data_IF_773475874258
#
_entry.id   IF_773475874258
#
_cell.length_a   1.000
_cell.length_b   1.000
_cell.length_c   1.000
_cell.angle_alpha   90.00
_cell.angle_beta   90.00
_cell.angle_gamma   90.00
#
_symmetry.space_group_name_H-M   'P 1'
#
loop_
_entity.id
_entity.type
_entity.pdbx_description
1 polymer ?
#
# COMPACT_ATOMS: atom_id res chain seq x y z
N UNK A 1 -67.31 -16.26 18.20
CA UNK A 1 -68.31 -16.49 16.60
C UNK A 1 -69.24 -15.90 16.67
N UNK A 2 -69.71 -15.30 17.29
CA UNK A 2 -71.13 -14.98 17.80
C UNK A 2 -71.24 -13.21 17.36
N UNK A 3 -70.33 -12.65 17.24
CA UNK A 3 -70.34 -10.71 16.94
C UNK A 3 -70.18 -10.63 15.87
N UNK A 4 -69.91 -11.69 14.43
CA UNK A 4 -69.72 -11.27 13.40
C UNK A 4 -70.80 -11.60 12.59
N UNK A 5 -71.56 -12.54 12.92
CA UNK A 5 -72.99 -13.31 12.44
C UNK A 5 -73.96 -11.46 12.77
N UNK A 6 -73.97 -11.23 13.86
CA UNK A 6 -74.72 -9.79 14.37
C UNK A 6 -74.41 -8.89 13.35
N UNK A 7 -73.28 -8.60 13.16
CA UNK A 7 -73.46 -7.22 11.74
C UNK A 7 -73.22 -7.78 10.51
N UNK A 8 -73.57 -8.80 10.00
CA UNK A 8 -73.98 -9.65 8.77
C UNK A 8 -75.46 -9.19 8.62
N UNK A 9 -76.33 -9.62 10.12
CA UNK A 9 -77.91 -9.06 9.79
C UNK A 9 -78.12 -8.03 9.97
N UNK A 10 -77.09 -7.41 10.78
CA UNK A 10 -77.68 -5.58 11.11
C UNK A 10 -77.13 -4.95 9.42
N UNK A 11 -76.03 -5.11 8.88
CA UNK A 11 -76.20 -5.00 7.66
C UNK A 11 -77.29 -5.44 6.81
N UNK A 12 -77.71 -6.50 6.61
CA UNK A 12 -78.27 -7.07 5.82
C UNK A 12 -79.84 -6.12 5.76
N UNK A 13 -79.98 -6.25 7.38
CA UNK A 13 -81.15 -5.41 7.64
C UNK A 13 -81.36 -4.00 6.82
N UNK A 14 -80.07 -3.50 7.11
CA UNK A 14 -79.81 -1.84 6.41
C UNK A 14 -80.06 -1.66 4.96
N UNK A 15 -79.83 -2.73 4.25
CA UNK A 15 -79.42 -3.23 2.84
C UNK A 15 -81.33 -2.86 2.70
N UNK A 16 -82.04 -4.08 3.12
CA UNK A 16 -83.35 -4.52 2.67
C UNK A 16 -83.98 -2.73 3.31
N UNK A 17 -83.79 -2.06 4.00
CA UNK A 17 -84.68 -0.98 3.94
C UNK A 17 -84.21 0.14 3.30
N UNK A 18 -82.88 0.46 2.43
CA UNK A 18 -82.30 0.84 1.66
C UNK A 18 -83.36 0.57 0.82
N UNK A 19 -82.89 -0.93 0.01
CA UNK A 19 -83.57 -1.05 -1.33
C UNK A 19 -85.17 -0.83 -1.42
N UNK A 20 -86.01 -0.92 -0.08
CA UNK A 20 -87.33 -1.41 0.09
C UNK A 20 -87.82 0.56 0.06
N UNK A 21 -86.74 1.39 0.35
CA UNK A 21 -86.76 2.80 0.50
C UNK A 21 -86.56 3.23 -1.22
N UNK A 22 -85.32 2.48 -2.11
CA UNK A 22 -85.29 2.84 -3.46
C UNK A 22 -86.60 2.53 -4.04
N UNK A 23 -87.26 1.18 -3.92
CA UNK A 23 -88.35 0.34 -4.51
C UNK A 23 -89.60 1.20 -4.61
N UNK A 24 -90.02 1.44 -3.26
CA UNK A 24 -90.83 2.57 -2.92
C UNK A 24 -90.56 3.88 -3.81
N UNK A 25 -89.24 4.71 -3.63
CA UNK A 25 -89.17 6.01 -4.63
C UNK A 25 -89.43 5.31 -6.34
N UNK A 26 -89.20 4.55 -6.70
CA UNK A 26 -89.04 3.80 -8.62
C UNK A 26 -90.66 3.80 -8.78
N UNK A 27 -91.81 4.07 -7.91
CA UNK A 27 -93.16 3.45 -8.36
C UNK A 27 -93.67 4.87 -8.35
N UNK A 28 -93.25 6.26 -8.20
CA UNK A 28 -93.60 7.30 -8.58
C UNK A 28 -92.83 7.42 -10.00
N UNK A 29 -93.78 7.78 -11.36
CA UNK A 29 -92.57 7.70 -12.14
C UNK A 29 -92.49 9.10 -12.69
N UNK A 30 -92.93 9.86 -11.67
CA UNK A 30 -92.86 11.51 -11.51
C UNK A 30 -91.72 11.87 -11.32
N UNK A 31 -90.94 11.17 -10.43
CA UNK A 31 -90.21 11.52 -9.76
C UNK A 31 -88.46 11.30 -9.77
N UNK A 32 -88.79 9.98 -11.15
CA UNK A 32 -87.12 9.70 -11.64
C UNK A 32 -86.01 10.52 -12.17
N UNK A 33 -87.01 10.95 -13.12
CA UNK A 33 -86.02 12.40 -13.70
C UNK A 33 -85.43 12.74 -12.57
N UNK A 34 -85.83 13.44 -11.53
CA UNK A 34 -85.48 14.67 -10.52
C UNK A 34 -84.51 13.26 -9.14
N UNK A 35 -84.40 12.13 -9.28
CA UNK A 35 -83.71 10.98 -8.67
C UNK A 35 -81.98 10.86 -9.63
N UNK A 36 -82.72 10.82 -10.43
CA UNK A 36 -81.36 10.62 -11.89
C UNK A 36 -80.49 12.11 -11.77
N UNK A 37 -81.30 13.55 -11.74
CA UNK A 37 -80.57 14.34 -11.49
C UNK A 37 -79.43 14.70 -10.31
N UNK A 38 -80.32 14.43 -9.30
CA UNK A 38 -79.94 14.69 -8.09
C UNK A 38 -78.69 13.38 -7.73
N UNK A 39 -78.55 12.38 -8.34
CA UNK A 39 -77.32 11.25 -8.08
C UNK A 39 -76.18 11.88 -9.15
N UNK A 40 -76.61 12.13 -10.43
CA UNK A 40 -75.98 12.77 -11.20
C UNK A 40 -74.83 13.93 -11.00
N UNK A 41 -75.81 14.63 -10.37
CA UNK A 41 -74.81 16.33 -9.55
C UNK A 41 -74.37 15.38 -8.44
N UNK A 42 -74.35 14.49 -7.52
CA UNK A 42 -73.72 13.99 -6.37
C UNK A 42 -72.37 13.05 -6.94
N UNK A 43 -72.14 12.63 -8.10
CA UNK A 43 -71.64 11.69 -8.89
C UNK A 43 -70.34 12.85 -9.55
N UNK A 44 -70.88 13.58 -10.15
CA UNK A 44 -70.29 14.96 -10.72
C UNK A 44 -69.27 15.96 -9.65
N UNK A 45 -69.56 16.21 -8.52
CA UNK A 45 -69.66 16.72 -7.39
C UNK A 45 -67.97 15.61 -6.50
N UNK A 46 -68.29 14.19 -6.74
CA UNK A 46 -67.39 13.12 -6.31
C UNK A 46 -66.32 13.06 -7.05
N UNK A 47 -66.31 12.70 -8.21
CA UNK A 47 -65.44 13.21 -9.32
C UNK A 47 -64.45 14.26 -9.28
N UNK A 48 -65.27 15.22 -8.99
CA UNK A 48 -64.41 16.38 -8.74
C UNK A 48 -63.71 16.42 -7.33
N UNK A 49 -63.54 15.75 -6.05
CA UNK A 49 -63.53 15.63 -5.02
C UNK A 49 -62.19 14.83 -5.27
N UNK A 50 -62.69 13.65 -6.42
CA UNK A 50 -61.36 12.39 -6.17
C UNK A 50 -60.32 13.60 -7.61
N UNK A 51 -60.35 14.08 -8.41
CA UNK A 51 -59.42 14.88 -9.30
C UNK A 51 -58.78 15.38 -8.33
N UNK A 52 -59.26 16.52 -7.45
CA UNK A 52 -58.47 17.37 -6.63
C UNK A 52 -57.78 16.58 -6.14
N UNK A 53 -58.07 15.74 -5.33
CA UNK A 53 -57.37 15.05 -4.46
C UNK A 53 -56.15 14.39 -5.07
N UNK A 54 -55.92 13.21 -6.72
CA UNK A 54 -55.29 12.97 -7.08
C UNK A 54 -54.33 14.18 -7.73
N UNK A 55 -54.60 15.10 -8.02
CA UNK A 55 -53.75 16.21 -8.40
C UNK A 55 -52.62 16.69 -7.21
N UNK A 56 -53.45 17.30 -5.89
CA UNK A 56 -52.70 17.43 -4.88
C UNK A 56 -51.60 16.61 -4.39
N UNK A 57 -51.65 14.76 -4.90
CA UNK A 57 -50.98 13.70 -4.58
C UNK A 57 -49.74 13.77 -5.69
N UNK A 58 -50.34 13.65 -6.47
CA UNK A 58 -49.10 14.27 -7.62
C UNK A 58 -48.62 15.36 -7.54
N UNK A 59 -48.83 16.55 -7.56
CA UNK A 59 -48.28 17.79 -6.79
C UNK A 59 -47.23 17.13 -6.10
N UNK A 60 -47.95 17.07 -4.73
CA UNK A 60 -46.54 16.33 -3.62
C UNK A 60 -45.87 15.54 -3.94
N UNK A 61 -45.99 14.36 -4.93
CA UNK A 61 -44.83 13.62 -5.55
C UNK A 61 -43.73 13.83 -6.09
N UNK A 62 -44.30 14.77 -7.24
CA UNK A 62 -43.64 15.76 -7.78
C UNK A 62 -42.63 16.38 -7.19
N UNK A 63 -43.12 17.15 -6.33
CA UNK A 63 -42.14 17.99 -5.68
C UNK A 63 -41.45 17.02 -4.63
N UNK A 64 -41.46 16.13 -3.83
CA UNK A 64 -40.67 15.01 -3.43
C UNK A 64 -39.52 14.64 -4.31
N UNK A 65 -39.38 14.08 -5.42
CA UNK A 65 -38.71 13.42 -6.69
C UNK A 65 -38.15 14.73 -7.19
N UNK A 66 -38.41 16.37 -7.15
CA UNK A 66 -37.29 17.21 -7.31
C UNK A 66 -36.71 17.37 -6.34
N UNK A 67 -36.90 17.27 -5.46
CA UNK A 67 -36.00 17.68 -3.89
C UNK A 67 -35.01 16.38 -4.14
N UNK A 68 -34.96 15.19 -4.24
CA UNK A 68 -34.63 13.79 -3.72
C UNK A 68 -33.48 13.64 -5.12
N UNK A 69 -33.84 14.54 -6.42
CA UNK A 69 -33.15 14.32 -7.80
C UNK A 69 -32.19 15.81 -7.33
N UNK A 70 -32.81 16.61 -6.58
CA UNK A 70 -31.38 17.80 -6.42
C UNK A 70 -30.31 17.42 -5.17
N UNK A 71 -31.14 17.15 -4.49
CA UNK A 71 -29.72 15.95 -3.29
C UNK A 71 -29.02 15.14 -3.81
N UNK A 72 -29.44 14.42 -4.71
CA UNK A 72 -28.71 13.24 -5.57
C UNK A 72 -27.38 14.01 -6.47
N UNK A 73 -27.76 14.95 -7.00
CA UNK A 73 -26.80 15.75 -7.91
C UNK A 73 -26.34 16.34 -6.93
N UNK A 74 -26.62 16.92 -6.16
CA UNK A 74 -25.21 17.56 -5.73
C UNK A 74 -24.53 16.07 -4.70
N UNK A 75 -24.58 15.42 -4.10
CA UNK A 75 -24.38 14.10 -3.50
C UNK A 75 -23.45 13.79 -4.77
N UNK A 76 -23.70 13.46 -5.79
CA UNK A 76 -22.86 12.92 -7.28
C UNK A 76 -21.61 13.93 -7.68
N UNK A 77 -21.61 15.14 -7.38
CA UNK A 77 -21.10 16.76 -7.78
C UNK A 77 -20.02 16.32 -6.74
N UNK A 78 -19.80 16.06 -5.09
CA UNK A 78 -19.54 15.99 -4.01
C UNK A 78 -18.64 14.73 -3.92
N UNK A 79 -19.21 13.80 -4.84
CA UNK A 79 -18.59 12.37 -4.78
C UNK A 79 -16.98 12.41 -6.12
N UNK A 80 -17.71 13.56 -7.38
CA UNK A 80 -16.91 13.05 -8.60
C UNK A 80 -15.47 14.54 -7.84
N UNK A 81 -15.68 15.46 -7.15
CA UNK A 81 -14.56 16.06 -6.81
C UNK A 81 -13.84 15.70 -6.27
N UNK A 82 -14.42 14.69 -5.05
CA UNK A 82 -13.33 13.92 -3.88
C UNK A 82 -12.88 12.86 -5.18
N UNK A 83 -13.19 12.33 -5.89
CA UNK A 83 -12.49 10.97 -6.48
C UNK A 83 -11.33 11.87 -7.44
N UNK A 84 -11.59 12.99 -8.40
CA UNK A 84 -10.36 13.36 -8.74
C UNK A 84 -9.90 13.78 -7.55
N UNK A 85 -9.81 14.54 -6.72
CA UNK A 85 -8.88 15.05 -5.68
C UNK A 85 -7.72 13.13 -5.60
N UNK A 86 -8.50 12.32 -4.85
CA UNK A 86 -7.71 10.95 -4.79
C UNK A 86 -7.38 10.79 -5.92
N UNK A 87 -7.80 10.72 -7.21
CA UNK A 87 -7.12 10.76 -8.43
C UNK A 87 -5.86 11.28 -8.71
N UNK A 88 -5.60 12.66 -8.59
CA UNK A 88 -4.46 13.53 -8.54
C UNK A 88 -3.69 13.11 -7.26
N UNK A 89 -4.04 13.12 -6.16
CA UNK A 89 -2.70 12.37 -5.42
C UNK A 89 -2.20 11.48 -5.63
N UNK A 90 -2.95 10.09 -6.23
CA UNK A 90 -2.22 8.83 -6.45
C UNK A 90 -1.44 8.93 -7.66
N UNK A 91 -1.53 9.90 -8.47
CA UNK A 91 -0.71 10.21 -9.81
C UNK A 91 0.62 10.84 -9.17
N UNK A 92 0.49 11.95 -8.25
CA UNK A 92 1.57 12.73 -7.95
C UNK A 92 1.99 11.82 -6.89
N UNK A 93 1.90 10.93 -5.96
CA UNK A 93 2.19 9.64 -5.30
C UNK A 93 3.21 8.63 -6.09
N UNK A 94 2.70 8.37 -7.01
CA UNK A 94 2.77 7.41 -8.15
C UNK A 94 4.69 8.02 -8.83
N UNK A 95 4.45 9.06 -9.70
CA UNK A 95 4.99 10.03 -9.80
C UNK A 95 6.12 9.91 -8.73
N UNK A 96 6.13 10.32 -7.70
CA UNK A 96 7.52 10.72 -6.25
C UNK A 96 7.86 9.65 -6.44
N UNK A 97 7.26 8.14 -6.59
CA UNK A 97 7.93 6.85 -6.29
C UNK A 97 8.33 6.19 -7.32
N UNK A 98 8.17 6.64 -8.95
CA UNK A 98 8.68 6.27 -10.32
C UNK A 98 10.29 6.66 -10.08
N UNK A 99 10.22 8.18 -9.57
CA UNK A 99 11.11 9.36 -9.71
C UNK A 99 12.82 9.16 -8.43
N UNK A 100 11.87 8.41 -7.38
CA UNK A 100 12.90 7.81 -6.22
C UNK A 100 13.37 6.35 -6.64
N UNK A 101 12.82 5.73 -7.73
CA UNK A 101 13.31 4.21 -7.85
C UNK A 101 14.17 4.38 -9.13
N UNK A 102 14.31 5.39 -10.03
CA UNK A 102 14.83 5.71 -11.05
C UNK A 102 16.54 6.18 -10.08
N UNK A 103 16.21 7.01 -9.22
CA UNK A 103 17.45 7.66 -8.45
C UNK A 103 18.51 6.54 -7.98
N UNK A 104 17.28 5.81 -7.06
CA UNK A 104 17.90 4.49 -6.12
C UNK A 104 18.55 3.38 -7.47
N UNK A 105 18.18 3.34 -8.84
CA UNK A 105 18.36 2.39 -10.31
C UNK A 105 20.21 3.28 -10.23
N UNK A 106 20.11 4.48 -10.31
CA UNK A 106 21.58 5.10 -10.51
C UNK A 106 22.63 5.44 -9.67
N UNK A 107 21.48 5.17 -8.55
CA UNK A 107 22.88 4.86 -7.31
C UNK A 107 23.59 3.76 -7.10
N UNK A 108 22.82 2.08 -7.39
CA UNK A 108 22.90 1.09 -7.44
C UNK A 108 23.76 1.18 -8.70
N UNK A 109 23.58 1.39 -9.80
CA UNK A 109 25.21 1.63 -10.53
C UNK A 109 26.02 2.17 -10.10
N UNK A 110 25.98 3.19 -9.59
CA UNK A 110 27.92 4.24 -9.83
C UNK A 110 28.03 3.13 -8.58
N UNK A 111 27.57 2.14 -7.62
CA UNK A 111 28.41 1.13 -6.69
C UNK A 111 28.40 -0.19 -7.14
N UNK A 112 28.16 -0.69 -8.63
CA UNK A 112 27.33 -2.01 -9.02
C UNK A 112 28.92 -2.74 -8.88
N UNK A 113 30.08 -2.23 -8.88
CA UNK A 113 31.44 -2.76 -8.97
C UNK A 113 32.09 -2.41 -7.32
N UNK A 114 31.96 -1.20 -6.54
CA UNK A 114 32.36 -0.60 -5.56
C UNK A 114 32.36 -1.75 -4.14
N UNK A 115 33.18 -1.49 -3.63
CA UNK A 115 33.23 -2.55 -2.30
C UNK A 115 33.92 -1.41 -0.98
N UNK A 116 33.31 -1.92 0.80
CA UNK A 116 34.07 -0.88 1.36
C UNK A 116 34.80 -1.91 2.03
N UNK A 117 35.99 -1.60 2.46
CA UNK A 117 37.17 -2.63 3.58
C UNK A 117 37.24 -2.15 4.64
N UNK A 118 36.88 -1.74 5.91
CA UNK A 118 37.16 -1.70 7.07
C UNK A 118 38.58 -1.87 8.30
N UNK A 119 38.85 -1.26 8.80
CA UNK A 119 39.67 -1.71 9.57
C UNK A 119 41.23 -2.03 8.84
N UNK A 120 41.66 -1.81 7.87
CA UNK A 120 42.69 -1.18 6.78
C UNK A 120 43.64 -0.27 7.20
N UNK A 121 44.62 -0.37 7.84
CA UNK A 121 45.50 0.59 8.61
C UNK A 121 45.99 2.02 7.74
N UNK A 122 45.61 2.83 8.59
CA UNK A 122 46.33 3.98 7.76
C UNK A 122 47.10 4.27 7.08
N UNK A 123 47.53 4.57 5.59
CA UNK A 123 48.56 4.92 5.11
C UNK A 123 49.61 5.66 5.70
N UNK A 124 50.97 5.35 5.50
CA UNK A 124 52.19 6.59 6.27
C UNK A 124 52.70 7.52 4.69
N UNK A 125 53.17 8.05 5.08
CA UNK A 125 53.26 9.47 4.11
C UNK A 125 52.93 10.69 3.83
N UNK A 126 53.59 11.65 3.36
CA UNK A 126 53.28 12.73 3.71
C UNK A 126 52.76 13.49 2.52
N UNK A 127 52.62 13.28 1.45
CA UNK A 127 52.03 13.30 0.27
C UNK A 127 50.89 12.63 0.07
N UNK A 128 49.08 12.79 -0.35
CA UNK A 128 48.17 12.25 -1.37
C UNK A 128 48.37 11.20 -1.93
N UNK A 129 49.83 11.39 -2.69
CA UNK A 129 49.96 10.60 -3.91
C UNK A 129 50.79 9.00 -3.06
N UNK A 130 51.67 9.52 -2.30
CA UNK A 130 52.88 8.26 -1.72
C UNK A 130 51.38 7.47 -0.60
N UNK A 131 50.26 8.52 0.40
CA UNK A 131 49.45 7.41 1.04
C UNK A 131 48.59 6.53 -0.05
N UNK A 132 48.01 7.27 -1.12
CA UNK A 132 47.32 6.50 -2.50
C UNK A 132 48.16 5.07 -2.92
N UNK A 133 49.61 5.12 -2.51
CA UNK A 133 50.04 3.67 -3.01
C UNK A 133 50.26 3.16 -2.40
N UNK A 134 50.14 3.84 -1.09
CA UNK A 134 49.97 2.36 0.64
C UNK A 134 49.14 1.81 -0.06
N UNK A 135 48.12 2.51 0.47
CA UNK A 135 46.84 1.51 0.04
C UNK A 135 46.76 0.75 -0.96
N UNK A 136 47.33 1.22 -2.06
CA UNK A 136 47.28 0.07 -3.25
C UNK A 136 47.93 -0.96 -2.98
N UNK A 137 49.34 -1.07 -2.61
CA UNK A 137 50.01 -1.93 -2.04
C UNK A 137 49.77 -2.86 -1.17
N UNK A 138 48.92 -2.16 -0.33
CA UNK A 138 47.92 -3.21 1.06
C UNK A 138 47.03 -3.50 0.56
N UNK A 139 46.39 -3.26 -0.72
CA UNK A 139 44.90 -3.99 -1.19
C UNK A 139 45.64 -4.93 -1.68
N UNK A 140 46.98 -4.62 -2.76
CA UNK A 140 47.05 -6.12 -3.39
C UNK A 140 47.64 -7.05 -2.64
N UNK A 141 48.55 -6.69 -1.41
CA UNK A 141 49.37 -7.87 -0.54
C UNK A 141 47.82 -8.59 0.24
N UNK A 142 46.91 -7.67 0.49
CA UNK A 142 45.92 -8.02 1.35
C UNK A 142 44.82 -9.44 0.37
N UNK A 143 44.71 -9.14 -1.62
CA UNK A 143 44.36 -9.96 -2.40
C UNK A 143 45.09 -10.93 -2.39
N UNK A 144 46.46 -10.95 -2.72
CA UNK A 144 47.31 -12.36 -2.68
C UNK A 144 47.20 -13.05 -1.46
N UNK A 145 47.13 -12.53 -0.25
CA UNK A 145 46.84 -13.55 0.93
C UNK A 145 45.45 -14.09 0.97
N UNK A 146 44.28 -14.13 -0.16
CA UNK A 146 43.29 -15.08 0.08
C UNK A 146 43.20 -15.18 -1.86
N UNK A 147 44.03 -15.31 -2.35
CA UNK A 147 44.04 -15.97 -3.78
C UNK A 147 43.67 -15.19 -5.18
N UNK A 148 43.34 -13.92 -4.50
CA UNK A 148 42.43 -12.99 -5.47
C UNK A 148 42.86 -11.94 -6.29
N UNK A 149 44.28 -12.85 -7.27
CA UNK A 149 45.64 -12.34 -7.79
C UNK A 149 44.70 -11.58 -9.09
N UNK A 150 43.74 -11.99 -9.70
CA UNK A 150 43.12 -11.74 -11.27
C UNK A 150 42.05 -10.66 -10.75
N UNK A 151 41.85 -9.90 -9.77
CA UNK A 151 41.27 -8.82 -9.29
C UNK A 151 41.88 -7.60 -9.87
N UNK A 152 41.32 -6.68 -10.71
CA UNK A 152 41.88 -5.43 -10.96
C UNK A 152 41.30 -4.34 -9.82
N UNK A 153 42.15 -3.71 -9.20
CA UNK A 153 41.47 -2.72 -8.69
C UNK A 153 41.46 -0.97 -9.17
N UNK A 154 40.48 -0.55 -9.70
CA UNK A 154 40.56 1.15 -10.77
C UNK A 154 40.79 2.03 -9.81
N UNK A 155 39.63 2.12 -8.85
CA UNK A 155 39.71 3.27 -8.17
C UNK A 155 40.11 2.39 -6.55
N UNK A 156 40.80 3.57 -6.12
CA UNK A 156 40.86 3.54 -4.34
C UNK A 156 40.60 4.28 -3.66
N UNK A 157 40.01 4.87 -2.98
CA UNK A 157 39.30 6.47 -2.18
C UNK A 157 38.89 6.05 -0.64
N UNK A 158 39.73 7.03 0.26
CA UNK A 158 39.22 6.60 1.80
C UNK A 158 38.50 7.45 1.88
N UNK A 159 37.70 7.04 3.10
CA UNK A 159 36.09 7.51 2.88
C UNK A 159 36.10 8.67 4.38
N UNK A 160 35.48 10.15 4.45
CA UNK A 160 35.63 10.72 5.63
C UNK A 160 36.65 11.46 5.81
N UNK A 161 37.45 12.07 6.62
CA UNK A 161 38.13 13.27 7.33
C UNK A 161 39.22 11.74 7.80
N UNK A 162 40.59 12.54 7.80
CA UNK A 162 41.54 11.85 8.43
C UNK A 162 41.46 12.27 9.90
N UNK A 163 41.76 11.97 10.99
CA UNK A 163 42.32 12.35 12.31
C UNK A 163 43.30 11.80 12.78
N UNK A 164 44.26 13.26 12.98
CA UNK A 164 45.95 12.82 13.36
C UNK A 164 45.22 12.20 15.14
N UNK A 165 44.05 12.35 15.22
CA UNK A 165 44.53 11.05 17.18
C UNK A 165 44.93 10.11 16.89
N UNK A 166 45.80 9.54 17.62
CA UNK A 166 46.90 8.39 17.71
C UNK A 166 45.98 6.72 18.17
N UNK A 167 44.48 6.71 18.59
CA UNK A 167 43.43 5.83 18.92
C UNK A 167 42.58 6.01 17.87
N UNK A 168 42.85 6.57 16.69
CA UNK A 168 41.65 6.74 16.15
C UNK A 168 40.87 5.44 15.21
N UNK A 169 40.74 4.72 14.87
CA UNK A 169 40.15 3.92 13.99
C UNK A 169 39.96 4.30 12.55
N UNK A 170 40.79 3.40 11.60
CA UNK A 170 41.24 3.54 10.41
C UNK A 170 39.98 3.60 9.68
N UNK A 171 40.31 4.88 8.68
CA UNK A 171 38.76 5.11 8.04
C UNK A 171 38.38 4.36 6.95
N UNK A 172 37.47 4.16 6.68
CA UNK A 172 37.06 2.79 5.52
C UNK A 172 37.34 3.48 3.91
N UNK A 173 37.98 2.32 3.42
CA UNK A 173 38.58 2.38 1.91
C UNK A 173 37.38 1.97 1.10
N UNK A 174 37.13 2.74 0.35
CA UNK A 174 36.27 2.28 -1.14
C UNK A 174 36.79 1.82 -2.00
N UNK A 175 36.54 0.59 -2.78
CA UNK A 175 37.47 0.37 -3.87
C UNK A 175 36.68 0.02 -5.13
N UNK A 176 37.19 0.09 -6.21
CA UNK A 176 36.05 -0.15 -7.05
C UNK A 176 36.85 -0.85 -8.09
N UNK A 177 36.07 -1.73 -8.50
CA UNK A 177 36.93 -3.13 -9.35
C UNK A 177 36.28 -3.17 -10.80
N UNK A 178 37.11 -3.94 -11.92
CA UNK A 178 36.44 -3.75 -13.35
C UNK A 178 35.66 -4.72 -13.35
N UNK A 179 34.98 -5.24 -12.61
CA UNK A 179 33.74 -5.85 -13.00
C UNK A 179 32.65 -6.16 -11.71
N UNK A 180 31.64 -6.60 -12.07
CA UNK A 180 30.81 -7.22 -10.41
C UNK A 180 30.62 -8.42 -10.60
N UNK A 181 31.23 -9.27 -11.58
CA UNK A 181 31.99 -10.67 -10.99
C UNK A 181 32.95 -10.60 -10.04
N UNK A 182 34.15 -9.52 -10.27
CA UNK A 182 35.45 -9.67 -9.48
C UNK A 182 34.83 -9.01 -8.43
N UNK A 183 34.15 -8.14 -8.05
CA UNK A 183 32.90 -8.13 -6.73
C UNK A 183 32.59 -9.31 -5.86
N UNK A 184 31.88 -10.39 -6.64
CA UNK A 184 31.18 -11.15 -6.16
C UNK A 184 32.48 -12.10 -5.53
N UNK A 185 33.39 -12.22 -6.17
CA UNK A 185 35.06 -13.24 -5.61
C UNK A 185 35.26 -12.48 -4.29
N UNK A 186 35.91 -11.40 -4.87
CA UNK A 186 35.83 -10.48 -3.12
C UNK A 186 35.17 -10.80 -2.24
N UNK A 187 33.53 -10.42 -2.28
CA UNK A 187 32.97 -10.81 -1.05
C UNK A 187 32.87 -12.07 -0.82
N UNK A 188 33.07 -13.19 -1.89
CA UNK A 188 32.65 -14.15 -0.86
C UNK A 188 34.15 -14.60 -0.31
N UNK A 189 35.48 -14.55 -0.71
CA UNK A 189 36.74 -14.82 -0.29
C UNK A 189 36.73 -13.92 1.10
N UNK A 190 35.93 -12.97 1.28
CA UNK A 190 36.16 -11.42 2.50
C UNK A 190 36.41 -12.66 3.80
N UNK A 191 35.44 -13.45 4.20
CA UNK A 191 35.79 -14.96 4.66
C UNK A 191 36.90 -14.96 5.88
N UNK A 192 37.64 -15.44 4.72
CA UNK A 192 39.47 -16.34 4.86
C UNK A 192 40.18 -15.18 5.26
N UNK A 193 39.75 -13.51 4.93
CA UNK A 193 40.26 -12.58 6.07
C UNK A 193 40.72 -13.36 7.31
N UNK A 194 39.83 -12.95 8.23
CA UNK A 194 39.96 -13.36 9.39
C UNK A 194 40.68 -14.77 9.54
N UNK A 195 41.00 -15.61 9.11
CA UNK A 195 42.00 -16.57 9.50
C UNK A 195 43.61 -16.61 9.18
N UNK A 196 44.03 -15.02 8.77
CA UNK A 196 44.70 -14.47 8.52
C UNK A 196 45.52 -13.43 9.71
N UNK A 197 46.23 -13.66 10.77
CA UNK A 197 46.76 -12.83 11.81
C UNK A 197 47.65 -11.88 11.27
N UNK A 198 48.83 -12.37 10.42
CA UNK A 198 49.31 -11.64 10.03
C UNK A 198 49.10 -9.96 9.62
N UNK A 199 49.87 -8.83 10.13
CA UNK A 199 49.69 -7.64 9.73
C UNK A 199 48.27 -7.13 10.10
N UNK A 200 47.74 -7.43 10.67
CA UNK A 200 46.22 -7.52 11.03
C UNK A 200 44.58 -7.83 10.23
N UNK A 201 45.42 -8.21 9.55
CA UNK A 201 43.92 -8.96 8.65
C UNK A 201 42.69 -9.68 9.27
N UNK A 202 43.30 -10.02 10.34
CA UNK A 202 41.69 -10.64 10.89
C UNK A 202 41.00 -9.55 11.69
N UNK A 203 41.13 -8.41 11.38
CA UNK A 203 40.08 -7.14 11.98
C UNK A 203 39.80 -6.65 10.30
N UNK A 204 40.12 -6.94 9.04
CA UNK A 204 39.70 -6.42 8.08
C UNK A 204 38.42 -7.06 7.85
N UNK A 205 37.56 -5.87 7.16
CA UNK A 205 35.84 -6.28 7.07
C UNK A 205 35.76 -5.73 5.87
N UNK A 206 34.82 -6.47 4.62
CA UNK A 206 34.87 -6.25 3.50
C UNK A 206 32.92 -6.20 3.31
N UNK A 207 33.01 -5.18 2.78
CA UNK A 207 31.64 -5.69 2.51
C UNK A 207 31.09 -4.51 1.06
N UNK A 208 29.80 -4.73 0.84
CA UNK A 208 29.55 -4.25 -0.46
C UNK A 208 28.75 -2.39 0.20
N UNK A 209 29.42 -1.84 -0.63
CA UNK A 209 29.29 -0.33 -0.77
C UNK A 209 27.15 -0.37 -1.15
N UNK A 210 26.78 -0.29 0.18
CA UNK A 210 25.35 -0.05 -0.04
C UNK A 210 25.08 1.36 -0.43
N UNK A 211 23.65 1.42 -1.08
CA UNK A 211 22.84 2.86 -1.24
C UNK A 211 22.43 3.10 0.27
N UNK A 212 22.18 5.02 0.12
CA UNK A 212 21.83 5.29 1.23
C UNK A 212 20.07 4.81 2.11
N UNK A 213 19.29 3.95 0.99
CA UNK A 213 17.90 3.41 1.27
C UNK A 213 18.20 1.89 1.61
N UNK A 214 19.59 1.28 0.93
CA UNK A 214 19.57 -0.21 1.38
C UNK A 214 20.53 -0.08 2.66
N UNK A 215 21.19 0.91 3.09
CA UNK A 215 21.75 1.12 4.98
C UNK A 215 20.40 1.07 5.42
N UNK A 216 19.80 2.31 5.23
CA UNK A 216 18.53 2.40 5.84
C UNK A 216 17.71 0.80 6.49
N UNK A 217 17.39 0.42 5.52
CA UNK A 217 16.78 -0.92 5.23
C UNK A 217 18.16 -2.26 5.90
N UNK A 218 18.70 -1.99 6.00
CA UNK A 218 19.29 -2.60 6.88
C UNK A 218 19.78 -2.04 8.47
N UNK A 219 19.75 -1.32 8.73
CA UNK A 219 19.26 -0.91 10.21
C UNK A 219 18.10 -1.52 10.59
N UNK A 220 16.90 -1.15 10.01
CA UNK A 220 15.72 -1.81 10.32
C UNK A 220 15.74 -3.54 11.01
N UNK A 221 16.47 -4.36 9.21
CA UNK A 221 16.17 -5.39 9.64
C UNK A 221 16.96 -6.02 11.33
N UNK A 222 18.56 -5.23 11.21
CA UNK A 222 19.53 -5.41 12.17
C UNK A 222 18.41 -5.17 13.50
N UNK A 223 17.38 -4.45 13.61
CA UNK A 223 16.81 -3.66 14.94
C UNK A 223 15.70 -4.85 15.00
N UNK A 224 15.09 -5.52 14.32
CA UNK A 224 14.13 -6.21 14.14
C UNK A 224 14.45 -7.76 14.58
N UNK A 225 15.70 -7.95 13.90
CA UNK A 225 16.29 -9.21 14.38
C UNK A 225 16.86 -9.23 16.14
N UNK A 226 17.46 -8.20 16.04
CA UNK A 226 17.37 -7.81 17.87
C UNK A 226 16.22 -8.10 18.31
N UNK A 227 15.28 -7.32 17.99
CA UNK A 227 13.69 -7.66 19.06
C UNK A 227 12.95 -8.69 18.92
N UNK A 228 13.89 -9.40 17.80
CA UNK A 228 12.62 -11.52 17.80
C UNK A 228 13.94 -11.67 18.71
N UNK A 229 15.04 -11.61 18.62
CA UNK A 229 15.72 -12.66 19.11
C UNK A 229 15.48 -12.22 21.03
N UNK A 230 15.24 -11.05 21.26
CA UNK A 230 14.93 -10.18 22.97
C UNK A 230 13.87 -11.37 23.67
N UNK A 231 12.71 -11.36 22.27
CA UNK A 231 11.45 -11.91 22.39
C UNK A 231 11.52 -13.77 22.74
N UNK A 232 12.67 -13.83 22.60
CA UNK A 232 12.87 -15.70 22.81
C UNK A 232 13.26 -16.66 21.19
N UNK A 233 13.02 -16.07 20.04
CA UNK A 233 13.34 -16.08 18.77
C UNK A 233 14.76 -16.63 18.65
N UNK A 234 15.00 -18.23 18.94
CA UNK A 234 16.20 -18.45 18.35
C UNK A 234 16.78 -18.55 17.39
N UNK A 235 18.37 -19.04 16.39
CA UNK A 235 18.69 -19.10 15.53
C UNK A 235 18.44 -18.39 14.13
N UNK A 236 17.83 -17.35 14.62
CA UNK A 236 17.93 -16.25 13.55
C UNK A 236 18.36 -15.66 12.64
N UNK A 237 18.70 -15.57 11.38
CA UNK A 237 19.78 -14.98 10.54
C UNK A 237 19.13 -14.27 8.94
N UNK A 238 19.95 -13.04 8.85
CA UNK A 238 19.47 -12.47 7.46
C UNK A 238 19.71 -12.90 6.75
N UNK A 239 19.20 -13.09 5.71
CA UNK A 239 19.44 -13.48 4.24
C UNK A 239 18.37 -13.07 3.11
N UNK A 240 19.07 -12.25 2.09
CA UNK A 240 18.58 -11.92 1.05
C UNK A 240 17.18 -10.44 1.55
N UNK A 241 17.78 -9.57 2.58
CA UNK A 241 17.12 -8.75 3.18
C UNK A 241 15.87 -9.42 3.69
N UNK A 242 15.64 -10.27 3.95
CA UNK A 242 14.74 -11.07 4.63
C UNK A 242 15.22 -11.65 6.37
N UNK A 243 14.65 -11.68 7.14
CA UNK A 243 14.69 -12.96 8.50
C UNK A 243 14.31 -13.91 8.20
N UNK A 244 14.97 -15.12 8.44
CA UNK A 244 14.67 -16.15 8.16
C UNK A 244 15.31 -17.41 9.31
N UNK A 245 15.00 -18.18 9.84
CA UNK A 245 15.49 -19.42 10.64
C UNK A 245 16.84 -20.16 9.72
N UNK A 246 17.77 -20.15 10.81
CA UNK A 246 18.89 -21.34 10.01
C UNK A 246 18.53 -22.25 9.56
N UNK A 247 18.02 -23.02 9.94
CA UNK A 247 17.08 -24.37 9.26
C UNK A 247 16.41 -23.87 8.04
N UNK A 248 15.38 -23.16 7.41
CA UNK A 248 15.14 -22.76 5.68
C UNK A 248 16.50 -22.14 5.52
N UNK A 249 17.38 -21.95 5.43
CA UNK A 249 18.23 -21.77 4.99
C UNK A 249 19.00 -22.51 4.11
N UNK A 250 19.37 -24.09 4.69
CA UNK A 250 19.95 -25.27 4.04
C UNK A 250 18.51 -25.65 3.01
N UNK A 251 17.21 -25.37 2.81
CA UNK A 251 16.17 -25.98 1.87
C UNK A 251 16.46 -24.95 1.23
N UNK A 252 16.66 -23.61 0.95
CA UNK A 252 17.18 -22.55 0.29
C UNK A 252 17.71 -22.74 -0.58
N UNK A 253 19.14 -23.06 -0.41
CA UNK A 253 20.34 -23.35 -0.77
C UNK A 253 20.75 -25.25 -1.85
N UNK A 254 19.54 -25.64 -1.66
CA UNK A 254 19.53 -26.87 -2.10
C UNK A 254 18.65 -26.77 -3.13
N UNK A 255 19.68 -26.97 -4.38
CA UNK A 255 18.66 -27.08 -5.74
C UNK A 255 17.28 -28.06 -5.90
N UNK A 256 16.07 -28.32 -6.01
CA UNK A 256 15.70 -29.76 -6.60
C UNK A 256 16.20 -30.04 -7.95
N UNK A 257 16.88 -30.97 -7.25
CA UNK A 257 17.42 -31.77 -8.85
C UNK A 257 15.82 -32.19 -9.05
N UNK A 258 15.06 -31.75 -10.26
CA UNK A 258 13.83 -32.61 -10.47
C UNK A 258 14.43 -33.51 -11.54
N UNK A 259 14.21 -35.17 -11.12
CA UNK A 259 14.79 -35.91 -11.92
C UNK A 259 13.90 -36.29 -12.94
#
# INVERSE_FOLDING_TARGET
MLTAIGRTEEAQKSFESKFDSFMNSFNNKDDLPNLMEATQTKLEAKVEELTEQLQARVELSQNKLEERVEELSHHVQSHATETRLMRDNVEDAVKMKLQEDKEEEEELNKRKCSIIVHGLAEPSGDTAETRIKSDCDTVEHMFHKVELDTISVEQITRLGKRSDEPDAKPRPVKLTVASETQKGQVLKQAKNLRKIKEGGMDKVFIHQDLTPRQRQRRKILVQELKDRQQRGEQNLITVNWKIVTRQMRREVETPVIVS
#
